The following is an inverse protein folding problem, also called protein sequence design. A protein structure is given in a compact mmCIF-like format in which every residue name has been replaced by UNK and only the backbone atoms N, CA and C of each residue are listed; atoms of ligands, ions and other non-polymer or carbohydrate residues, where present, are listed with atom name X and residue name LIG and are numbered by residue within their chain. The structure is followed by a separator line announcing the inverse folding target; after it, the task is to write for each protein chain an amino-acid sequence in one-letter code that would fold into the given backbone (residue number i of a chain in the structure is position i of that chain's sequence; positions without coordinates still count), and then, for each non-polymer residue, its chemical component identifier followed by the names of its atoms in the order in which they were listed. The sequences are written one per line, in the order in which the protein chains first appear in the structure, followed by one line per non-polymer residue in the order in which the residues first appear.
data_IF_126472375080
#
_entry.id   IF_126472375080
#
_cell.length_a   1.000
_cell.length_b   1.000
_cell.length_c   1.000
_cell.angle_alpha   90.00
_cell.angle_beta   90.00
_cell.angle_gamma   90.00
#
_symmetry.space_group_name_H-M   'P 1'
#
loop_
_entity.id
_entity.type
_entity.pdbx_description
1 polymer ?
#
# COMPACT_ATOMS: atom_id res chain seq x y z
N UNK A 1 -22.96 -4.35 10.79
CA UNK A 1 -22.70 -5.92 10.76
C UNK A 1 -23.33 -6.17 11.86
N UNK A 2 -24.32 -7.04 12.27
CA UNK A 2 -25.13 -7.96 13.38
C UNK A 2 -23.85 -8.56 13.98
N UNK A 3 -24.60 -8.72 15.34
CA UNK A 3 -23.90 -9.96 16.08
C UNK A 3 -23.33 -11.67 15.53
N UNK A 4 -24.46 -11.88 14.62
CA UNK A 4 -24.57 -12.90 13.67
C UNK A 4 -23.33 -13.87 13.40
N UNK A 5 -22.47 -13.52 12.95
CA UNK A 5 -21.20 -13.84 12.16
C UNK A 5 -20.24 -14.22 13.98
N UNK A 6 -19.96 -13.68 14.86
CA UNK A 6 -20.07 -14.26 16.03
C UNK A 6 -20.53 -15.05 16.56
N UNK A 7 -22.06 -15.38 16.71
CA UNK A 7 -22.59 -16.30 17.50
C UNK A 7 -22.94 -17.17 16.51
N UNK A 8 -22.35 -17.24 14.93
CA UNK A 8 -22.25 -18.50 14.14
C UNK A 8 -21.39 -19.53 14.54
N UNK A 9 -19.90 -18.60 15.03
CA UNK A 9 -18.95 -19.24 14.96
C UNK A 9 -18.92 -19.70 16.50
N UNK A 10 -19.63 -19.45 17.58
CA UNK A 10 -19.23 -19.34 19.53
C UNK A 10 -20.60 -20.67 18.92
N UNK A 11 -21.34 -20.95 18.20
CA UNK A 11 -22.87 -22.09 18.62
C UNK A 11 -23.13 -21.96 19.82
N UNK A 12 -23.43 -23.42 20.19
CA UNK A 12 -24.10 -23.51 21.53
C UNK A 12 -23.21 -23.52 22.45
N UNK A 13 -21.77 -23.48 22.53
CA UNK A 13 -20.52 -23.24 23.56
C UNK A 13 -20.78 -22.34 24.42
N UNK A 14 -21.67 -21.61 24.25
CA UNK A 14 -21.82 -19.94 24.92
C UNK A 14 -23.31 -20.15 25.44
N UNK A 15 -23.93 -20.20 26.41
CA UNK A 15 -25.27 -20.20 26.92
C UNK A 15 -25.47 -19.26 28.40
N UNK A 16 -26.59 -19.37 28.60
CA UNK A 16 -26.97 -18.38 29.78
C UNK A 16 -26.49 -16.89 29.89
N UNK A 17 -26.05 -17.15 30.82
CA UNK A 17 -25.56 -15.56 31.55
C UNK A 17 -24.16 -15.29 30.64
N UNK A 18 -23.51 -15.99 30.10
CA UNK A 18 -22.04 -15.97 29.21
C UNK A 18 -22.50 -15.22 27.75
N UNK A 19 -23.83 -15.96 27.34
CA UNK A 19 -24.21 -15.45 26.04
C UNK A 19 -24.96 -13.68 26.50
N UNK A 20 -25.36 -13.74 27.34
CA UNK A 20 -26.02 -12.56 27.88
C UNK A 20 -25.08 -11.64 28.08
N UNK A 21 -23.95 -11.12 28.80
CA UNK A 21 -23.33 -10.61 29.28
C UNK A 21 -22.17 -10.50 27.30
N UNK A 22 -22.15 -11.64 26.40
CA UNK A 22 -21.42 -10.66 25.36
C UNK A 22 -22.54 -10.11 24.48
N UNK A 23 -24.05 -10.33 24.89
CA UNK A 23 -24.46 -9.75 23.92
C UNK A 23 -25.03 -7.96 24.54
N UNK A 24 -24.78 -7.92 25.49
CA UNK A 24 -24.94 -6.94 26.33
C UNK A 24 -23.54 -6.08 26.15
N UNK A 25 -22.42 -6.61 26.05
CA UNK A 25 -21.05 -5.99 25.20
C UNK A 25 -21.11 -5.69 24.15
N UNK A 26 -21.49 -6.05 23.07
CA UNK A 26 -22.37 -5.98 21.70
C UNK A 26 -23.30 -4.49 21.89
N UNK A 27 -24.09 -4.61 22.71
CA UNK A 27 -25.26 -3.46 22.56
C UNK A 27 -24.46 -1.93 23.21
N UNK A 28 -23.40 -2.28 24.17
CA UNK A 28 -22.61 -1.37 24.56
C UNK A 28 -21.83 -0.28 23.77
N UNK A 29 -21.06 -1.41 22.75
CA UNK A 29 -20.30 -1.15 21.73
C UNK A 29 -20.68 -0.43 20.91
N UNK A 30 -21.61 -0.70 20.70
CA UNK A 30 -22.86 -0.20 19.57
C UNK A 30 -23.57 0.98 19.79
N UNK A 31 -23.81 1.42 21.14
CA UNK A 31 -23.94 2.41 21.59
C UNK A 31 -22.98 3.64 21.84
N UNK A 32 -22.20 3.14 22.34
CA UNK A 32 -20.84 4.36 22.42
C UNK A 32 -20.05 4.55 21.32
N UNK A 33 -19.95 3.58 19.81
CA UNK A 33 -19.65 4.10 18.71
C UNK A 33 -20.42 4.13 17.53
N UNK A 34 -21.45 5.08 17.76
CA UNK A 34 -22.70 5.19 17.31
C UNK A 34 -22.47 6.64 16.82
N UNK A 35 -22.67 6.33 15.13
CA UNK A 35 -22.03 7.52 14.48
C UNK A 35 -20.78 7.46 13.55
N UNK A 36 -19.90 6.59 14.50
CA UNK A 36 -18.48 6.73 14.16
C UNK A 36 -18.58 5.91 12.63
N UNK A 37 -17.65 6.10 12.08
CA UNK A 37 -17.44 5.26 11.06
C UNK A 37 -15.88 4.75 10.73
N UNK A 38 -15.52 3.35 10.07
CA UNK A 38 -14.61 3.25 10.02
C UNK A 38 -13.56 4.06 8.93
N UNK A 39 -12.19 3.45 8.12
CA UNK A 39 -11.99 4.51 7.03
C UNK A 39 -12.63 4.01 5.56
N UNK A 40 -13.05 2.78 6.00
CA UNK A 40 -13.83 2.04 4.96
C UNK A 40 -15.24 2.92 4.42
N UNK A 41 -15.55 3.78 5.36
CA UNK A 41 -17.40 4.16 5.49
C UNK A 41 -18.25 3.21 6.14
N UNK A 42 -17.73 2.22 6.76
CA UNK A 42 -18.65 1.25 7.37
C UNK A 42 -18.36 1.97 8.45
N UNK A 43 -19.76 1.55 9.61
CA UNK A 43 -20.08 1.98 10.86
C UNK A 43 -18.89 1.13 11.72
N UNK A 44 -18.55 1.85 12.78
CA UNK A 44 -17.29 1.42 13.79
C UNK A 44 -17.43 0.21 14.59
N UNK A 45 -18.43 -0.31 14.46
CA UNK A 45 -19.22 -1.55 15.45
C UNK A 45 -18.73 -2.91 14.36
N UNK A 46 -18.86 -2.65 12.81
CA UNK A 46 -18.02 -4.08 12.25
C UNK A 46 -16.47 -4.42 12.91
N UNK A 47 -16.08 -3.47 13.42
CA UNK A 47 -14.33 -4.17 13.57
C UNK A 47 -14.48 -4.72 14.97
N UNK A 48 -14.76 -4.18 16.34
CA UNK A 48 -15.08 -4.67 17.34
C UNK A 48 -15.62 -6.24 16.91
N UNK A 49 -17.09 -6.57 16.44
CA UNK A 49 -17.60 -7.76 16.33
C UNK A 49 -16.55 -8.69 15.11
N UNK A 50 -15.87 -8.35 14.36
CA UNK A 50 -14.63 -8.98 13.64
C UNK A 50 -13.88 -9.36 14.83
N UNK A 51 -13.06 -8.16 15.27
CA UNK A 51 -12.21 -8.93 16.47
C UNK A 51 -12.80 -9.91 17.38
N UNK A 52 -13.92 -9.86 18.28
CA UNK A 52 -14.48 -10.91 18.59
C UNK A 52 -14.75 -12.32 17.73
N UNK A 53 -15.04 -11.87 16.64
CA UNK A 53 -15.02 -13.07 15.66
C UNK A 53 -13.68 -13.91 15.94
N UNK A 54 -12.63 -13.29 15.92
CA UNK A 54 -11.19 -14.11 15.41
C UNK A 54 -11.09 -14.90 16.82
N UNK A 55 -11.03 -13.58 18.05
CA UNK A 55 -11.14 -14.44 19.13
C UNK A 55 -12.00 -15.56 19.46
N UNK A 56 -13.33 -15.92 19.04
CA UNK A 56 -13.71 -16.79 19.11
C UNK A 56 -13.14 -18.08 18.24
N UNK A 57 -13.27 -18.04 17.31
CA UNK A 57 -12.50 -18.96 15.78
C UNK A 57 -11.21 -19.42 16.66
N UNK A 58 -10.63 -19.05 18.03
CA UNK A 58 -9.44 -19.08 18.53
C UNK A 58 -9.90 -20.21 19.86
N UNK A 59 -10.90 -20.02 19.70
CA UNK A 59 -12.06 -21.02 21.82
C UNK A 59 -11.49 -19.62 22.22
N UNK A 60 -11.64 -18.49 22.17
CA UNK A 60 -11.37 -17.67 23.87
C UNK A 60 -12.73 -17.42 24.32
N UNK A 61 -12.56 -17.70 25.64
CA UNK A 61 -13.79 -17.44 26.33
C UNK A 61 -14.87 -16.11 26.34
N UNK A 62 -15.56 -16.28 26.60
CA UNK A 62 -16.58 -15.40 27.09
C UNK A 62 -16.56 -13.61 27.53
N UNK A 63 -15.14 -13.59 28.37
CA UNK A 63 -14.69 -12.54 29.01
C UNK A 63 -13.41 -11.82 27.91
N UNK A 64 -13.07 -12.98 27.13
CA UNK A 64 -12.04 -12.20 25.88
C UNK A 64 -13.24 -11.85 24.91
N UNK A 65 -14.36 -12.19 24.38
CA UNK A 65 -14.85 -12.38 23.45
C UNK A 65 -15.86 -10.52 24.05
N UNK A 66 -16.27 -10.59 25.31
CA UNK A 66 -16.73 -9.25 25.41
C UNK A 66 -15.63 -7.96 25.94
N UNK A 67 -13.93 -8.48 25.95
CA UNK A 67 -13.09 -7.74 26.00
C UNK A 67 -13.09 -7.15 24.60
N UNK A 68 -12.99 -8.37 23.27
CA UNK A 68 -12.46 -8.12 22.17
C UNK A 68 -14.47 -7.03 21.39
N UNK A 69 -15.15 -7.06 21.71
CA UNK A 69 -16.55 -5.98 21.58
C UNK A 69 -15.89 -4.59 22.52
N UNK A 70 -15.20 -4.60 23.49
CA UNK A 70 -15.36 -3.42 23.94
C UNK A 70 -13.61 -2.92 24.00
N UNK A 71 -12.54 -3.39 22.95
CA UNK A 71 -11.53 -2.92 23.35
C UNK A 71 -11.20 -1.39 23.12
N UNK A 72 -12.14 -0.88 22.11
CA UNK A 72 -11.61 1.09 21.44
C UNK A 72 -12.36 1.49 22.23
N UNK A 73 -13.54 0.93 23.63
CA UNK A 73 -14.66 2.04 23.99
C UNK A 73 -13.93 2.76 25.17
N UNK A 74 -12.81 2.38 25.64
CA UNK A 74 -12.36 3.78 26.28
C UNK A 74 -11.25 3.95 25.94
N UNK A 75 -10.70 4.22 24.93
CA UNK A 75 -9.83 4.90 24.11
C UNK A 75 -10.69 5.66 22.86
N UNK A 76 -11.36 5.59 22.54
CA UNK A 76 -12.17 5.92 21.21
C UNK A 76 -13.51 6.88 21.07
N UNK A 77 -13.73 6.57 22.60
CA UNK A 77 -15.41 6.88 23.43
C UNK A 77 -15.11 7.94 24.68
N UNK A 78 -16.21 8.91 24.75
CA UNK A 78 -16.23 9.27 26.48
C UNK A 78 -17.01 8.60 27.02
N UNK A 79 -16.76 7.17 27.45
CA UNK A 79 -17.39 6.36 28.01
C UNK A 79 -16.57 6.17 29.14
N UNK A 80 -16.95 6.58 30.54
CA UNK A 80 -16.47 6.12 31.71
C UNK A 80 -16.10 4.95 32.32
N UNK A 81 -14.85 4.62 32.43
CA UNK A 81 -14.39 3.41 32.92
C UNK A 81 -15.14 2.39 33.88
N UNK A 82 -15.18 3.16 35.03
CA UNK A 82 -16.42 2.75 36.05
C UNK A 82 -17.88 2.54 36.07
N UNK A 83 -18.32 3.22 34.90
CA UNK A 83 -19.50 2.23 34.18
C UNK A 83 -19.21 1.16 33.68
N UNK A 84 -18.35 0.91 33.03
CA UNK A 84 -17.74 0.11 32.19
C UNK A 84 -17.31 -1.50 33.19
N UNK A 85 -16.77 -1.22 34.50
CA UNK A 85 -16.79 -1.99 35.91
C UNK A 85 -17.89 -2.02 36.15
N UNK A 86 -18.66 -1.23 36.17
CA UNK A 86 -19.94 -2.22 37.04
C UNK A 86 -21.02 -2.69 35.94
N UNK A 87 -20.46 -2.74 34.91
CA UNK A 87 -21.62 -3.83 34.08
C UNK A 87 -21.21 -4.74 33.86
N UNK A 88 -20.00 -5.10 33.58
CA UNK A 88 -18.98 -6.37 32.89
C UNK A 88 -18.23 -6.44 33.91
N UNK A 89 -17.76 -6.04 35.23
CA UNK A 89 -16.57 -6.59 36.52
C UNK A 89 -15.19 -5.91 35.80
N UNK A 90 -14.32 -6.00 37.02
CA UNK A 90 -13.20 -5.86 36.98
C UNK A 90 -12.15 -6.89 35.54
N UNK A 91 -12.76 -7.91 35.63
CA UNK A 91 -11.79 -9.07 35.06
C UNK A 91 -12.08 -8.35 33.46
N UNK A 92 -12.87 -8.00 32.92
CA UNK A 92 -12.93 -7.81 31.39
C UNK A 92 -12.46 -6.33 31.48
N UNK A 93 -12.87 -5.31 32.30
CA UNK A 93 -11.92 -3.76 32.07
C UNK A 93 -10.45 -3.84 32.10
N UNK A 94 -10.28 -4.71 33.01
CA UNK A 94 -8.90 -4.93 33.00
C UNK A 94 -8.12 -5.33 32.16
N UNK A 95 -8.84 -6.42 31.20
CA UNK A 95 -8.12 -6.59 29.54
C UNK A 95 -8.04 -5.69 28.48
N UNK A 96 -9.37 -4.70 28.63
CA UNK A 96 -9.94 -3.80 28.20
C UNK A 96 -8.51 -2.39 28.20
N UNK A 97 -8.70 -2.14 29.32
CA UNK A 97 -7.75 -1.48 29.81
C UNK A 97 -5.81 -1.74 29.62
N UNK A 98 -5.66 -2.49 30.00
CA UNK A 98 -4.31 -3.49 29.47
C UNK A 98 -3.81 -3.38 27.90
N UNK A 99 -4.93 -3.77 27.44
CA UNK A 99 -4.73 -3.18 25.76
C UNK A 99 -4.43 -2.22 25.28
N UNK A 100 -5.54 -1.21 25.93
CA UNK A 100 -5.26 -0.09 25.07
C UNK A 100 -3.90 0.93 25.74
N UNK A 101 -3.24 0.49 26.94
CA UNK A 101 -2.10 0.66 27.53
C UNK A 101 -0.60 0.63 26.48
N UNK A 102 -0.99 -0.81 26.28
CA UNK A 102 -0.08 -1.67 24.85
C UNK A 102 0.19 -0.28 24.25
N UNK A 103 -0.60 0.42 23.76
CA UNK A 103 -0.70 1.02 22.69
C UNK A 103 0.07 2.38 22.70
N UNK A 104 0.73 2.44 23.71
CA UNK A 104 1.49 3.81 24.44
C UNK A 104 2.69 3.05 25.00
N UNK A 105 2.83 1.73 25.16
CA UNK A 105 4.16 1.63 25.88
C UNK A 105 5.05 0.98 24.95
N UNK A 106 5.40 1.92 23.68
CA UNK A 106 6.69 1.36 22.97
C UNK A 106 8.32 0.89 23.86
N UNK A 107 7.94 0.77 25.04
CA UNK A 107 9.30 0.92 25.69
C UNK A 107 9.55 0.26 27.16
N UNK A 108 8.39 -0.76 27.44
CA UNK A 108 8.78 -1.61 28.40
C UNK A 108 8.25 -2.64 28.41
N UNK A 109 9.93 -3.68 28.24
CA UNK A 109 9.36 -5.31 28.82
C UNK A 109 8.75 -5.82 29.52
N UNK A 110 6.94 -5.91 29.26
CA UNK A 110 6.64 -6.68 30.03
C UNK A 110 6.53 -8.40 30.53
N UNK A 111 6.41 -8.20 32.26
CA UNK A 111 6.48 -9.36 32.33
C UNK A 111 5.81 -10.92 31.46
N UNK A 112 6.22 -10.74 30.85
CA UNK A 112 4.89 -11.70 29.39
C UNK A 112 5.05 -13.37 29.62
N UNK A 113 5.34 -13.53 30.99
CA UNK A 113 5.65 -14.74 31.42
C UNK A 113 3.49 -15.12 32.23
N UNK A 114 3.00 -13.59 32.12
CA UNK A 114 1.77 -13.69 33.16
C UNK A 114 0.75 -14.50 32.17
N UNK A 115 -0.38 -14.83 32.68
CA UNK A 115 -1.56 -15.47 32.07
C UNK A 115 -2.36 -14.60 31.70
N UNK A 116 -2.49 -13.17 32.16
CA UNK A 116 -2.92 -12.03 32.29
C UNK A 116 -2.58 -11.56 30.76
N UNK A 117 -0.75 -11.54 30.42
CA UNK A 117 -0.87 -11.07 29.26
C UNK A 117 -0.93 -11.47 28.42
N UNK A 118 -0.57 -12.93 28.28
CA UNK A 118 -1.15 -13.72 27.28
C UNK A 118 -2.57 -13.20 26.58
N UNK A 119 -3.70 -13.23 27.28
CA UNK A 119 -4.60 -12.56 27.08
C UNK A 119 -4.72 -11.25 26.35
N UNK A 120 -3.96 -10.47 26.68
CA UNK A 120 -4.19 -9.25 26.68
C UNK A 120 -3.52 -9.24 25.14
N UNK A 121 -2.25 -10.25 24.65
CA UNK A 121 -1.89 -9.92 23.37
C UNK A 121 -2.52 -10.61 22.40
N UNK A 122 -3.23 -11.72 23.30
CA UNK A 122 -4.06 -12.26 22.29
C UNK A 122 -5.09 -11.43 21.30
N UNK A 123 -5.57 -10.72 22.59
CA UNK A 123 -6.76 -9.26 22.01
C UNK A 123 -6.21 -8.63 21.24
N UNK A 124 -4.36 -7.91 21.60
CA UNK A 124 -4.00 -7.25 20.46
C UNK A 124 -3.68 -7.83 19.08
N UNK A 125 -3.03 -8.85 19.10
CA UNK A 125 -2.86 -10.33 17.48
C UNK A 125 -4.47 -9.75 17.31
N UNK A 126 -5.49 -10.27 17.38
CA UNK A 126 -6.78 -10.27 16.87
C UNK A 126 -7.56 -8.87 16.31
N UNK A 127 -6.92 -7.77 16.97
CA UNK A 127 -7.32 -6.41 16.65
C UNK A 127 -6.41 -6.04 15.49
N UNK A 128 -5.13 -6.51 15.42
CA UNK A 128 -3.99 -6.05 14.66
C UNK A 128 -4.25 -6.88 13.36
N UNK A 129 -4.66 -8.11 13.75
CA UNK A 129 -4.87 -9.20 11.89
C UNK A 129 -6.16 -8.51 11.38
N UNK A 130 -7.51 -7.99 12.16
CA UNK A 130 -8.38 -7.38 11.99
C UNK A 130 -8.04 -6.12 10.60
N UNK A 131 -7.14 -5.07 11.66
CA UNK A 131 -6.17 -4.05 10.73
C UNK A 131 -5.55 -4.52 9.58
N UNK A 132 -4.75 -5.54 9.55
CA UNK A 132 -4.02 -5.68 8.19
C UNK A 132 -4.82 -6.34 7.18
N UNK A 133 -6.21 -6.98 7.52
CA UNK A 133 -7.01 -7.23 6.62
C UNK A 133 -7.96 -6.25 5.95
N UNK A 134 -7.70 -5.24 6.68
CA UNK A 134 -8.60 -3.79 6.42
C UNK A 134 -7.69 -2.75 5.91
N UNK A 135 -6.11 -3.16 6.21
CA UNK A 135 -5.53 -2.02 5.64
C UNK A 135 -5.24 -0.93 4.61
N UNK A 136 -6.19 -1.42 3.27
CA UNK A 136 -6.01 -1.11 2.07
C UNK A 136 -7.01 0.32 1.78
N UNK A 137 -7.71 0.85 3.16
CA UNK A 137 -8.12 2.41 3.51
C UNK A 137 -7.63 3.20 4.14
N UNK A 138 -6.33 3.20 4.34
CA UNK A 138 -5.56 3.68 4.91
C UNK A 138 -4.30 4.84 3.94
N UNK A 139 -3.77 5.90 4.36
CA UNK A 139 -2.86 6.31 3.73
C UNK A 139 -1.78 5.35 3.87
N UNK A 140 -0.83 5.45 2.92
CA UNK A 140 0.28 4.53 2.20
C UNK A 140 1.46 4.68 3.50
N UNK A 141 1.54 5.53 3.95
CA UNK A 141 2.52 6.00 5.42
C UNK A 141 1.89 5.03 6.44
N UNK A 142 0.75 5.39 6.43
CA UNK A 142 -0.05 4.54 8.05
C UNK A 142 -0.28 2.86 7.61
N UNK A 143 -0.34 2.39 6.11
CA UNK A 143 0.32 1.39 5.76
C UNK A 143 1.39 0.36 5.88
N UNK A 144 2.43 0.95 5.32
CA UNK A 144 4.15 1.52 5.85
C UNK A 144 4.14 0.51 7.29
N UNK A 145 3.92 1.82 8.28
CA UNK A 145 4.15 1.79 9.65
C UNK A 145 3.32 0.54 10.43
N UNK A 146 2.87 0.61 9.83
CA UNK A 146 1.91 -0.56 10.90
C UNK A 146 2.03 -1.97 10.51
N UNK A 147 2.52 -2.19 9.17
CA UNK A 147 3.39 -3.85 8.40
C UNK A 147 4.34 -3.64 8.99
N UNK A 148 5.41 -2.86 9.27
CA UNK A 148 6.32 -3.11 9.64
C UNK A 148 6.20 -3.44 11.41
N UNK A 149 5.83 -3.09 11.99
CA UNK A 149 5.69 -2.87 13.14
C UNK A 149 4.54 -3.96 13.32
N UNK A 150 3.97 -4.58 12.91
CA UNK A 150 3.59 -5.76 12.50
C UNK A 150 4.27 -7.39 12.23
N UNK A 151 5.56 -6.59 11.01
CA UNK A 151 6.63 -8.18 10.90
C UNK A 151 7.36 -8.11 12.45
N UNK A 152 7.75 -6.82 12.51
CA UNK A 152 8.70 -6.89 13.96
C UNK A 152 8.41 -7.41 15.08
N UNK A 153 7.09 -6.98 15.51
CA UNK A 153 6.84 -7.10 16.89
C UNK A 153 5.84 -8.00 16.94
N UNK A 154 4.65 -7.77 16.00
CA UNK A 154 3.29 -8.58 16.39
C UNK A 154 3.04 -10.09 16.40
N UNK A 155 4.07 -9.94 14.83
CA UNK A 155 3.71 -11.66 14.44
C UNK A 155 4.61 -12.73 15.23
N UNK A 156 5.94 -12.03 15.70
CA UNK A 156 6.73 -13.11 16.69
C UNK A 156 6.26 -13.10 17.63
N UNK A 157 5.49 -12.23 18.43
CA UNK A 157 4.49 -12.63 19.49
C UNK A 157 3.83 -13.37 19.13
N UNK A 158 2.65 -13.69 17.88
CA UNK A 158 1.72 -14.54 17.66
C UNK A 158 2.33 -15.79 17.50
N UNK A 159 3.38 -15.90 17.15
CA UNK A 159 4.18 -17.39 16.98
C UNK A 159 4.45 -17.58 18.54
N UNK A 160 5.18 -16.67 19.59
CA UNK A 160 5.23 -17.57 20.58
C UNK A 160 4.25 -17.75 21.28
N UNK A 161 3.02 -17.43 20.98
CA UNK A 161 1.35 -17.92 21.78
C UNK A 161 1.18 -19.38 20.85
N UNK A 162 1.78 -19.82 19.65
CA UNK A 162 1.52 -20.56 19.24
C UNK A 162 0.32 -20.83 18.31
N UNK A 163 -0.26 -19.49 17.57
CA UNK A 163 -0.85 -19.04 16.45
C UNK A 163 -0.21 -19.17 15.40
N UNK A 164 0.39 -20.13 15.14
CA UNK A 164 1.24 -20.13 13.48
C UNK A 164 0.01 -19.52 12.35
N UNK A 165 -0.60 -20.23 12.35
CA UNK A 165 -1.58 -19.91 10.92
C UNK A 165 -1.84 -18.21 10.88
N UNK A 166 -2.04 -17.64 12.41
CA UNK A 166 -2.27 -16.25 12.40
C UNK A 166 -0.63 -15.40 12.28
N UNK A 167 0.23 -15.88 12.71
CA UNK A 167 1.21 -15.27 12.27
C UNK A 167 2.29 -15.59 10.66
N UNK A 168 1.38 -16.53 10.19
CA UNK A 168 1.70 -16.46 8.82
C UNK A 168 0.69 -15.63 7.48
N UNK A 169 -0.14 -15.56 8.20
CA UNK A 169 -1.20 -14.36 7.57
C UNK A 169 -0.83 -12.92 7.94
N UNK A 170 -0.38 -12.85 9.25
CA UNK A 170 0.13 -11.34 9.63
C UNK A 170 1.72 -11.10 8.38
N UNK A 171 2.09 -12.10 8.29
CA UNK A 171 3.69 -11.31 7.98
C UNK A 171 2.94 -11.27 6.23
N UNK A 172 2.26 -12.62 5.85
CA UNK A 172 1.78 -12.44 4.36
C UNK A 172 1.57 -11.22 4.00
N UNK A 173 0.69 -10.35 4.72
CA UNK A 173 -0.78 -9.73 4.65
C UNK A 173 0.30 -7.90 4.64
N UNK A 174 1.21 -8.49 5.81
CA UNK A 174 2.25 -7.02 6.00
C UNK A 174 3.42 -7.30 4.72
N UNK A 175 4.23 -8.02 4.28
CA UNK A 175 4.70 -8.02 3.10
C UNK A 175 4.10 -7.98 1.71
N UNK A 176 2.84 -8.35 1.68
CA UNK A 176 2.43 -7.79 0.51
C UNK A 176 2.25 -6.17 0.24
N UNK A 177 2.11 -5.48 1.47
CA UNK A 177 1.62 -4.59 1.65
C UNK A 177 2.76 -3.35 1.34
N UNK A 178 4.22 -3.47 2.26
CA UNK A 178 5.34 -3.25 2.03
C UNK A 178 6.16 -3.60 0.26
N UNK A 179 5.79 -4.61 -0.37
CA UNK A 179 5.90 -4.83 -1.44
C UNK A 179 5.31 -3.80 -2.16
N UNK A 180 4.25 -3.17 -1.80
CA UNK A 180 3.34 -2.46 -2.64
C UNK A 180 4.66 -1.03 -2.91
N UNK A 181 5.62 -0.59 -2.19
CA UNK A 181 6.56 -0.01 -2.95
C UNK A 181 6.93 -0.02 -4.13
N UNK A 182 7.19 -1.25 -4.81
CA UNK A 182 7.88 -2.08 -5.77
C UNK A 182 7.09 -1.23 -7.01
N UNK A 183 6.14 -1.21 -6.75
CA UNK A 183 5.34 -0.15 -7.59
C UNK A 183 5.24 1.22 -7.94
N UNK A 184 5.97 1.82 -7.06
CA UNK A 184 6.69 3.17 -7.21
C UNK A 184 7.50 3.27 -7.78
N UNK A 185 8.54 2.21 -7.86
CA UNK A 185 10.10 1.75 -8.39
C UNK A 185 9.46 1.84 -10.21
N UNK A 186 8.60 0.87 -10.42
CA UNK A 186 8.29 0.48 -11.71
C UNK A 186 7.57 2.13 -12.59
N UNK A 187 6.81 2.51 -11.45
CA UNK A 187 5.48 3.55 -12.21
C UNK A 187 6.78 4.59 -12.58
N UNK A 188 8.15 4.93 -11.24
CA UNK A 188 8.20 6.03 -11.34
C UNK A 188 9.58 5.91 -12.82
N UNK A 189 9.66 4.37 -13.07
CA UNK A 189 10.80 3.98 -14.19
C UNK A 189 10.36 4.30 -15.52
N UNK A 190 9.14 4.43 -15.61
CA UNK A 190 8.44 4.45 -17.10
C UNK A 190 7.96 5.99 -17.23
N UNK A 191 8.04 7.06 -16.31
CA UNK A 191 7.97 8.42 -16.10
C UNK A 191 10.01 8.48 -15.89
N UNK A 192 10.42 8.12 -15.82
CA UNK A 192 11.93 8.71 -15.83
C UNK A 192 12.43 8.77 -17.47
N UNK A 193 11.96 7.05 -17.97
CA UNK A 193 11.83 7.05 -19.32
C UNK A 193 11.62 7.96 -20.07
N UNK A 194 9.98 8.32 -20.23
CA UNK A 194 9.13 9.37 -20.82
C UNK A 194 9.61 10.79 -20.85
N UNK A 195 10.32 11.13 -19.24
CA UNK A 195 11.05 12.13 -18.96
C UNK A 195 12.50 12.89 -20.01
N UNK A 196 12.60 11.94 -20.79
CA UNK A 196 13.80 12.49 -22.17
C UNK A 196 12.68 12.72 -23.14
N UNK A 197 11.58 13.30 -23.15
CA UNK A 197 11.24 14.35 -24.10
C UNK A 197 11.04 15.45 -23.28
N UNK A 198 11.51 15.59 -21.91
CA UNK A 198 11.57 16.92 -21.54
C UNK A 198 13.00 17.67 -22.24
N UNK A 199 13.04 19.19 -21.61
CA UNK A 199 14.55 19.65 -21.68
C UNK A 199 15.40 19.23 -20.77
N UNK A 200 16.94 19.28 -21.11
CA UNK A 200 17.67 18.28 -20.03
C UNK A 200 17.69 19.38 -18.73
N UNK A 201 17.55 20.64 -18.50
CA UNK A 201 17.66 22.03 -17.95
C UNK A 201 16.64 21.54 -16.92
N UNK A 202 15.56 20.85 -17.28
CA UNK A 202 13.92 20.67 -16.78
C UNK A 202 13.91 19.41 -15.60
N UNK A 203 14.53 18.30 -16.30
CA UNK A 203 14.09 17.17 -15.99
C UNK A 203 14.38 16.40 -14.30
N UNK A 204 15.35 17.56 -13.70
CA UNK A 204 15.42 17.00 -12.30
C UNK A 204 14.40 17.58 -11.26
N UNK A 205 14.36 18.15 -11.46
CA UNK A 205 13.02 19.29 -10.68
C UNK A 205 11.52 18.23 -11.18
N UNK A 206 11.56 18.24 -12.49
CA UNK A 206 10.15 17.53 -12.55
C UNK A 206 9.99 15.91 -11.89
N UNK A 207 11.10 15.07 -11.78
CA UNK A 207 11.12 14.00 -11.78
C UNK A 207 11.24 14.05 -10.08
N UNK A 208 11.56 14.90 -9.45
CA UNK A 208 11.49 15.11 -8.03
C UNK A 208 10.39 15.20 -7.33
N UNK A 209 9.66 16.02 -8.42
CA UNK A 209 8.10 16.47 -7.76
C UNK A 209 7.29 15.08 -8.00
N UNK A 210 7.39 14.54 -9.65
CA UNK A 210 6.58 13.47 -9.56
C UNK A 210 6.71 12.16 -8.95
N UNK A 211 8.08 12.03 -8.27
CA UNK A 211 8.55 11.27 -7.23
C UNK A 211 7.84 11.61 -6.09
N UNK A 212 7.43 12.46 -5.60
CA UNK A 212 6.84 13.02 -4.23
C UNK A 212 5.04 13.04 -4.51
N UNK A 213 5.33 12.81 -5.68
CA UNK A 213 3.53 12.32 -6.16
C UNK A 213 3.23 11.21 -5.93
N UNK A 214 3.99 10.53 -6.63
CA UNK A 214 3.78 8.93 -6.55
C UNK A 214 3.50 8.49 -5.27
N UNK A 215 4.55 8.65 -4.26
CA UNK A 215 4.35 8.17 -2.90
C UNK A 215 3.46 8.99 -2.30
N UNK A 216 2.43 10.09 -2.29
CA UNK A 216 1.27 10.54 -2.00
C UNK A 216 0.07 9.96 -2.42
N UNK A 217 0.24 8.97 -3.79
CA UNK A 217 -0.94 8.40 -4.51
C UNK A 217 -1.21 6.85 -3.61
N UNK A 218 -2.12 6.46 -3.31
CA UNK A 218 -2.55 5.09 -2.77
C UNK A 218 -2.80 4.20 -3.67
N UNK A 219 -2.37 3.11 -3.82
CA UNK A 219 -2.51 1.98 -4.41
C UNK A 219 -1.57 2.04 -5.56
N UNK A 220 -0.98 0.78 -6.42
CA UNK A 220 -1.10 0.49 -7.92
C UNK A 220 -1.65 1.20 -9.06
N UNK A 221 -2.71 0.87 -9.27
CA UNK A 221 -4.20 1.37 -9.67
C UNK A 221 -3.85 2.90 -10.04
N UNK A 222 -3.77 3.49 -9.14
CA UNK A 222 -3.46 5.14 -8.94
C UNK A 222 -2.03 5.55 -9.47
N UNK A 223 -1.10 5.06 -8.79
CA UNK A 223 0.22 5.31 -9.67
C UNK A 223 0.30 4.87 -11.28
N UNK A 224 -0.27 4.09 -11.50
CA UNK A 224 -0.27 3.59 -13.02
C UNK A 224 -0.96 4.52 -13.82
N UNK A 225 -1.93 5.16 -13.12
CA UNK A 225 -3.15 5.93 -13.86
C UNK A 225 -2.26 7.38 -14.14
N UNK A 226 -1.72 7.53 -12.83
CA UNK A 226 -0.56 9.00 -12.93
C UNK A 226 0.45 8.45 -13.92
N UNK A 227 1.00 7.64 -13.87
CA UNK A 227 2.35 7.73 -15.03
C UNK A 227 1.82 7.53 -16.18
N UNK A 228 1.05 7.17 -16.62
CA UNK A 228 0.56 7.03 -17.90
C UNK A 228 -0.02 8.62 -18.30
N UNK A 229 -0.85 9.33 -17.71
CA UNK A 229 -1.24 11.07 -17.35
C UNK A 229 0.15 11.71 -17.77
N UNK A 230 1.53 11.15 -17.02
CA UNK A 230 2.59 12.19 -17.27
C UNK A 230 3.00 11.54 -18.17
N UNK A 231 3.36 10.35 -18.96
CA UNK A 231 3.85 10.42 -20.32
C UNK A 231 3.14 10.98 -21.25
N UNK A 232 2.34 10.96 -20.79
CA UNK A 232 1.30 11.38 -22.49
C UNK A 232 1.10 13.18 -22.56
N UNK A 233 1.30 13.25 -21.25
CA UNK A 233 1.24 15.01 -21.13
C UNK A 233 2.46 15.69 -21.44
N UNK A 234 3.79 15.00 -21.11
CA UNK A 234 5.32 15.55 -21.51
C UNK A 234 5.53 16.15 -22.91
N UNK A 235 4.80 15.74 -24.27
CA UNK A 235 4.98 16.76 -25.35
C UNK A 235 4.64 17.92 -25.10
N UNK A 236 3.19 17.93 -24.96
CA UNK A 236 2.86 19.36 -24.43
C UNK A 236 4.13 20.09 -23.12
N UNK A 237 4.02 19.87 -22.23
CA UNK A 237 5.29 20.42 -21.46
C UNK A 237 6.02 20.82 -22.13
N UNK A 238 6.86 19.97 -22.69
CA UNK A 238 8.07 20.35 -23.38
C UNK A 238 7.97 21.54 -24.45
N UNK A 239 7.13 21.87 -25.16
CA UNK A 239 7.07 22.36 -26.19
C UNK A 239 6.76 24.06 -25.07
N UNK A 240 5.79 23.83 -23.60
CA UNK A 240 5.90 25.02 -22.91
C UNK A 240 6.73 25.78 -22.80
N UNK A 241 7.59 25.09 -21.92
CA UNK A 241 8.86 24.52 -21.47
C UNK A 241 9.85 25.51 -22.50
N UNK A 242 9.76 25.02 -23.44
CA UNK A 242 11.24 25.83 -24.34
C UNK A 242 10.69 26.99 -25.32
N UNK A 243 9.50 27.29 -24.73
CA UNK A 243 8.74 28.60 -25.03
C UNK A 243 9.18 29.58 -24.17
N UNK A 244 9.59 29.76 -23.05
CA UNK A 244 10.43 30.38 -22.23
C UNK A 244 12.12 30.43 -22.38
N UNK A 245 12.65 29.84 -22.90
CA UNK A 245 14.14 30.16 -23.24
C UNK A 245 14.29 30.96 -24.23
N UNK A 246 14.41 31.90 -24.25
CA UNK A 246 15.04 33.23 -25.09
C UNK A 246 16.94 32.63 -25.16
N UNK A 247 17.08 31.67 -26.37
CA UNK A 247 18.36 32.01 -26.80
C UNK A 247 17.50 31.05 -28.20
N UNK A 248 17.55 31.62 -29.33
CA UNK A 248 17.85 30.98 -30.50
C UNK A 248 19.33 31.02 -31.05
N UNK A 249 19.49 30.19 -31.42
CA UNK A 249 20.89 30.08 -32.38
C UNK A 249 20.46 29.96 -33.89
N UNK A 250 20.64 30.71 -34.42
CA UNK A 250 20.61 31.27 -36.17
C UNK A 250 21.69 30.20 -36.63
N UNK A 251 21.13 29.13 -36.87
CA UNK A 251 21.86 28.66 -38.34
C UNK A 251 20.89 26.83 -38.55
N UNK A 252 19.76 26.53 -37.91
CA UNK A 252 19.43 24.94 -37.89
C UNK A 252 18.14 25.42 -39.38
N UNK A 253 17.66 26.51 -39.79
CA UNK A 253 16.60 26.66 -41.08
C UNK A 253 16.61 25.77 -42.47
N UNK A 254 17.79 25.51 -42.84
CA UNK A 254 18.14 25.33 -44.04
C UNK A 254 19.06 23.92 -44.40
N UNK A 255 19.06 23.61 -43.21
CA UNK A 255 19.59 21.80 -43.13
C UNK A 255 18.35 20.88 -43.16
N UNK A 256 17.57 21.37 -41.98
CA UNK A 256 16.35 20.41 -41.61
C UNK A 256 15.46 20.69 -42.56
N UNK A 257 15.08 21.14 -43.77
CA UNK A 257 14.26 21.28 -44.67
C UNK A 257 15.27 20.41 -46.09
N UNK A 258 16.28 20.23 -45.93
CA UNK A 258 16.88 19.06 -46.89
C UNK A 258 16.72 17.51 -46.63
N UNK A 259 17.03 17.48 -45.02
CA UNK A 259 16.79 16.42 -44.37
C UNK A 259 15.31 15.64 -44.75
N UNK A 260 13.92 16.86 -44.09
CA UNK A 260 13.10 16.26 -43.97
C UNK A 260 12.55 15.81 -45.87
N UNK A 261 12.87 16.40 -46.63
CA UNK A 261 12.89 15.98 -48.38
C UNK A 261 13.59 14.25 -48.74
N UNK A 262 14.66 14.43 -48.01
CA UNK A 262 14.95 12.67 -48.24
C UNK A 262 14.47 11.79 -47.58
N UNK A 263 13.87 12.32 -46.20
CA UNK A 263 13.16 11.03 -45.48
C UNK A 263 11.66 10.84 -46.48
N UNK A 264 11.20 11.60 -46.55
CA UNK A 264 9.94 11.61 -47.36
C UNK A 264 10.23 10.67 -48.74
N UNK A 265 11.31 10.75 -49.26
CA UNK A 265 12.04 9.80 -50.67
C UNK A 265 12.40 8.30 -50.41
N UNK A 266 12.22 7.67 -49.34
CA UNK A 266 13.33 6.85 -49.17
C UNK A 266 12.03 5.19 -48.70
N UNK A 267 11.78 4.16 -49.22
CA UNK A 267 11.45 3.22 -49.12
C UNK A 267 11.59 2.51 -47.84
N UNK A 268 10.40 1.94 -47.34
CA UNK A 268 10.05 1.91 -45.92
C UNK A 268 10.21 0.75 -45.13
N UNK A 269 10.62 -1.06 -45.44
CA UNK A 269 10.44 -2.40 -44.72
C UNK A 269 11.56 -2.99 -44.42
N UNK A 270 11.54 -2.26 -43.13
CA UNK A 270 11.56 -2.54 -41.79
C UNK A 270 11.93 -1.99 -40.50
N UNK A 271 12.47 -0.83 -40.59
CA UNK A 271 13.41 -0.65 -39.84
C UNK A 271 13.03 1.08 -39.14
N UNK A 272 11.85 1.81 -40.38
CA UNK A 272 12.07 2.73 -40.41
C UNK A 272 11.45 3.86 -39.22
N UNK A 273 10.78 3.61 -38.36
CA UNK A 273 10.16 4.44 -37.35
C UNK A 273 11.17 4.98 -36.39
N UNK A 274 11.76 3.65 -35.86
CA UNK A 274 12.80 4.04 -34.72
C UNK A 274 14.10 4.77 -35.06
N UNK A 275 14.84 4.79 -36.49
CA UNK A 275 15.97 4.96 -36.96
C UNK A 275 15.94 6.38 -36.96
N UNK A 276 15.12 7.45 -37.17
CA UNK A 276 15.28 8.84 -37.28
C UNK A 276 15.17 9.15 -35.57
N UNK A 277 15.25 8.45 -34.85
CA UNK A 277 14.61 9.03 -33.92
C UNK A 277 16.12 8.49 -32.98
N UNK A 278 16.41 7.69 -33.51
CA UNK A 278 17.87 7.29 -32.91
C UNK A 278 18.88 7.68 -33.50
N UNK A 279 18.90 8.37 -34.97
CA UNK A 279 19.77 8.75 -35.44
C UNK A 279 19.67 10.48 -35.25
N UNK A 280 18.68 10.84 -34.65
CA UNK A 280 18.57 12.03 -33.88
C UNK A 280 18.84 12.11 -32.77
N UNK A 281 18.80 11.39 -32.42
CA UNK A 281 19.42 11.15 -30.85
C UNK A 281 21.30 10.76 -30.72
N UNK A 282 21.88 9.93 -31.39
CA UNK A 282 23.19 10.30 -31.53
C UNK A 282 23.84 11.52 -32.21
N UNK A 283 22.85 12.40 -32.80
CA UNK A 283 23.58 13.92 -33.24
C UNK A 283 23.60 14.76 -31.98
N UNK A 284 22.74 14.62 -31.55
CA UNK A 284 22.22 15.39 -30.05
C UNK A 284 23.09 15.18 -29.27
N UNK A 285 23.68 13.84 -28.96
CA UNK A 285 24.41 13.68 -27.81
C UNK A 285 25.90 14.09 -28.33
N UNK A 286 26.42 13.53 -29.78
CA UNK A 286 27.24 13.85 -30.59
C UNK A 286 27.44 15.52 -30.37
N UNK A 287 26.94 16.39 -29.77
CA UNK A 287 27.13 17.78 -30.02
C UNK A 287 27.93 18.24 -28.50
N UNK A 288 27.54 17.16 -27.59
CA UNK A 288 28.33 17.50 -26.16
C UNK A 288 29.73 16.45 -25.86
N UNK A 289 30.27 15.12 -26.56
CA UNK A 289 31.02 14.76 -26.27
C UNK A 289 31.16 13.01 -27.47
N UNK A 290 32.04 12.63 -27.38
CA UNK A 290 32.01 11.23 -28.52
C UNK A 290 31.81 9.98 -27.96
N UNK A 291 32.33 10.20 -25.90
CA UNK A 291 31.87 8.82 -25.50
C UNK A 291 30.70 8.87 -25.01
N UNK A 292 29.58 9.70 -25.15
CA UNK A 292 28.21 9.39 -24.41
C UNK A 292 27.61 8.96 -25.75
N UNK A 293 28.35 9.25 -26.85
CA UNK A 293 27.13 8.48 -28.39
C UNK A 293 27.71 6.84 -28.04
N UNK A 294 28.94 6.78 -27.95
CA UNK A 294 29.28 4.88 -27.38
C UNK A 294 28.67 4.09 -26.53
N UNK A 295 28.32 5.22 -25.74
CA UNK A 295 27.33 4.63 -24.16
C UNK A 295 26.12 3.88 -24.88
N UNK A 296 25.65 5.22 -26.02
CA UNK A 296 24.51 4.82 -25.85
C UNK A 296 23.78 4.10 -27.26
N UNK A 297 25.05 4.04 -27.98
CA UNK A 297 25.26 2.84 -29.35
C UNK A 297 24.70 1.32 -28.73
N UNK A 298 25.99 1.42 -27.60
CA UNK A 298 26.03 -0.22 -26.95
C UNK A 298 25.07 -0.09 -26.17
N UNK A 299 24.49 0.60 -25.36
CA UNK A 299 23.57 -0.04 -24.68
C UNK A 299 21.68 0.28 -24.55
N UNK A 300 21.35 0.62 -25.74
CA UNK A 300 20.13 1.09 -25.96
C UNK A 300 19.42 -0.67 -27.04
N UNK A 301 20.62 -1.24 -28.20
CA UNK A 301 19.65 -2.18 -28.71
C UNK A 301 19.80 -3.08 -27.68
N UNK A 302 20.50 -3.80 -26.71
CA UNK A 302 20.38 -4.95 -25.78
C UNK A 302 18.95 -4.59 -24.99
N UNK A 303 18.57 -3.63 -24.27
CA UNK A 303 17.87 -3.38 -23.43
C UNK A 303 16.75 -3.31 -24.03
N UNK A 304 16.33 -2.75 -24.89
CA UNK A 304 15.40 -2.75 -26.44
C UNK A 304 15.06 -4.28 -26.37
N UNK A 305 15.92 -4.77 -26.92
CA UNK A 305 15.60 -6.22 -27.09
C UNK A 305 15.66 -7.42 -25.79
N UNK A 306 15.69 -7.12 -24.96
CA UNK A 306 15.81 -7.78 -23.36
C UNK A 306 13.97 -7.32 -23.22
N UNK A 307 13.70 -6.15 -23.51
CA UNK A 307 12.21 -5.78 -22.81
C UNK A 307 11.28 -6.14 -23.97
N UNK A 308 11.27 -6.81 -25.03
CA UNK A 308 10.75 -7.03 -26.61
C UNK A 308 10.76 -8.57 -26.22
N UNK A 309 11.91 -9.24 -25.44
CA UNK A 309 11.80 -10.81 -24.75
C UNK A 309 10.76 -11.03 -24.00
N UNK A 310 11.09 -10.23 -22.86
CA UNK A 310 10.13 -9.73 -21.64
C UNK A 310 8.81 -9.79 -22.03
N UNK A 311 8.57 -8.99 -22.85
CA UNK A 311 6.96 -8.76 -23.62
C UNK A 311 6.47 -9.86 -24.22
N UNK A 312 7.17 -10.79 -25.34
CA UNK A 312 7.05 -12.21 -26.00
C UNK A 312 6.89 -13.20 -24.84
N UNK A 313 7.58 -13.30 -24.14
CA UNK A 313 7.54 -14.22 -23.30
C UNK A 313 5.78 -14.63 -22.64
N UNK A 314 5.73 -13.69 -21.71
CA UNK A 314 4.82 -12.61 -20.97
C UNK A 314 3.11 -13.19 -22.22
N UNK A 315 3.24 -13.09 -23.78
CA UNK A 315 2.30 -13.41 -24.45
C UNK A 315 2.01 -14.96 -24.79
N UNK A 316 3.22 -15.34 -24.88
CA UNK A 316 3.13 -16.99 -25.12
C UNK A 316 3.10 -17.97 -23.90
N UNK A 317 2.92 -17.47 -22.56
CA UNK A 317 1.92 -18.30 -21.68
C UNK A 317 0.83 -17.59 -21.05
N UNK A 318 -0.10 -16.57 -21.95
CA UNK A 318 -0.53 -16.29 -21.79
C UNK A 318 -1.81 -16.82 -22.80
N UNK A 319 -1.24 -17.78 -23.81
CA UNK A 319 -1.70 -18.53 -25.13
C UNK A 319 -2.54 -19.83 -25.14
N UNK A 320 -1.49 -20.60 -24.00
CA UNK A 320 -2.12 -21.95 -23.45
C UNK A 320 -2.99 -22.29 -23.02
N UNK A 321 -4.29 -21.48 -22.34
CA UNK A 321 -5.55 -21.48 -21.97
C UNK A 321 -6.83 -21.32 -22.90
N UNK A 322 -7.01 -22.37 -23.56
CA UNK A 322 -8.09 -21.76 -24.74
C UNK A 322 -8.15 -23.27 -25.11
#
# INVERSE_FOLDING_TARGET
MTLRPLLDVVGDSLTGERLHLVRRAYVVAAYWHRGQLRKSGDPYITHPVAVATILAEWGMDHEMLCAGLLHDVLADTACPEEDLAAEFGEPIVNLVRECGALYYAERRSPDWESATCERVLALKIADRLHNQRTIGFLPGVRQHRISRETLDIIAPIARRLGLEPVEEELRRLSIANLAGEGGVQATFSVIAVGAIMLPHAARGRWLEEWLGELHALPGGKARWGFALRMVAGMPRMSLALRGHSRHRPRCAGRVAVRGLRWVLASDLRTWGLLMPLLGWLVLDTAAGRIGDAVVVLITVPPVLAAGVHALRDRFRDGDGRR
#
